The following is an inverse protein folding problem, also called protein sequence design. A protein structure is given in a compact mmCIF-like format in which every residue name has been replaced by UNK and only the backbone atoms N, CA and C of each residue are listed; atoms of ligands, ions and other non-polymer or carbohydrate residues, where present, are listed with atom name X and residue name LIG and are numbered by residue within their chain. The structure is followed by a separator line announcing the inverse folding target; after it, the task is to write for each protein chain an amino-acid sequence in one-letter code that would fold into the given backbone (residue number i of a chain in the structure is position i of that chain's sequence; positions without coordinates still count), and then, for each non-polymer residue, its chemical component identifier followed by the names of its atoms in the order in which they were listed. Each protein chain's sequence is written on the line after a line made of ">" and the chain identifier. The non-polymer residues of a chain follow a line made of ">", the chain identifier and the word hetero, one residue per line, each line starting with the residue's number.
data_IF_445356070184
#
_entry.id   IF_445356070184
#
_cell.length_a   1.000
_cell.length_b   1.000
_cell.length_c   1.000
_cell.angle_alpha   90.00
_cell.angle_beta   90.00
_cell.angle_gamma   90.00
#
_symmetry.space_group_name_H-M   'P 1'
#
loop_
_entity.id
_entity.type
_entity.pdbx_description
1 polymer ?
#
# COMPACT_ATOMS: atom_id res chain seq x y z
N UNK A 1 23.86 33.18 -4.11
CA UNK A 1 22.78 32.71 -4.88
C UNK A 1 23.58 31.18 -4.85
N UNK A 2 23.21 30.24 -3.57
CA UNK A 2 23.99 29.06 -3.65
C UNK A 2 22.66 27.90 -3.81
N UNK A 3 23.00 27.30 -4.57
CA UNK A 3 22.10 26.18 -5.57
C UNK A 3 22.98 24.59 -4.29
N UNK A 4 22.02 24.22 -3.16
CA UNK A 4 22.80 23.31 -2.35
C UNK A 4 22.02 21.51 -3.13
N UNK A 5 22.99 21.44 -3.45
CA UNK A 5 22.64 20.11 -4.19
C UNK A 5 22.64 19.10 -2.98
N UNK A 6 21.65 18.20 -2.63
CA UNK A 6 21.66 17.78 -1.27
C UNK A 6 22.13 16.00 -2.10
N UNK A 7 23.07 15.92 -1.69
CA UNK A 7 23.78 14.70 -1.81
C UNK A 7 23.23 13.56 -1.22
N UNK A 8 22.87 12.84 -2.06
CA UNK A 8 21.78 11.44 -1.77
C UNK A 8 22.85 10.35 -1.40
N UNK A 9 22.51 10.17 0.00
CA UNK A 9 23.44 9.42 0.74
C UNK A 9 22.89 7.25 0.14
N UNK A 10 24.40 6.88 -0.93
CA UNK A 10 24.45 5.68 -1.15
C UNK A 10 24.57 4.89 -0.06
N UNK A 11 23.46 3.77 0.72
CA UNK A 11 23.83 3.02 1.36
C UNK A 11 23.87 1.52 0.77
N UNK A 12 25.78 1.37 0.70
CA UNK A 12 26.00 0.03 0.37
C UNK A 12 25.53 -1.29 1.21
N UNK A 13 24.05 -1.25 1.18
CA UNK A 13 23.65 -2.48 1.95
C UNK A 13 22.63 -3.38 1.04
N UNK A 14 23.49 -4.36 -0.19
CA UNK A 14 22.32 -4.92 -1.26
C UNK A 14 21.55 -5.97 -0.51
N UNK A 15 20.34 -5.24 -0.59
CA UNK A 15 19.07 -6.02 -0.35
C UNK A 15 19.01 -7.12 -1.76
N UNK A 16 18.99 -8.31 -1.68
CA UNK A 16 18.61 -9.50 -2.76
C UNK A 16 17.19 -8.53 -3.56
N UNK A 17 16.25 -7.49 -3.37
CA UNK A 17 15.40 -6.90 -4.00
C UNK A 17 15.91 -5.82 -4.84
N UNK A 18 16.06 -6.22 -6.35
CA UNK A 18 16.53 -5.14 -7.55
C UNK A 18 15.29 -4.73 -7.52
N UNK A 19 15.68 -2.86 -7.55
CA UNK A 19 15.15 -1.76 -7.06
C UNK A 19 14.90 -1.47 -8.85
N UNK A 20 13.55 -1.83 -9.59
CA UNK A 20 13.50 -1.15 -11.08
C UNK A 20 12.82 -0.41 -11.06
N UNK A 21 13.14 0.84 -11.44
CA UNK A 21 12.52 2.01 -11.40
C UNK A 21 11.47 2.18 -12.45
N UNK A 22 10.01 2.53 -11.53
CA UNK A 22 8.94 2.97 -12.39
C UNK A 22 8.51 2.90 -14.11
N UNK A 23 8.35 1.62 -14.78
CA UNK A 23 7.53 1.64 -15.91
C UNK A 23 5.92 1.11 -16.20
N UNK A 24 4.91 1.78 -15.62
CA UNK A 24 3.56 1.40 -16.00
C UNK A 24 2.85 -0.01 -15.81
N UNK A 25 3.76 -0.63 -15.20
CA UNK A 25 2.79 -2.01 -14.64
C UNK A 25 1.77 -1.94 -13.49
N UNK A 26 0.60 -2.54 -14.31
CA UNK A 26 -0.10 -2.83 -13.39
C UNK A 26 -0.80 -4.10 -13.02
N UNK A 27 -1.66 -3.66 -11.41
CA UNK A 27 -1.89 -4.86 -10.72
C UNK A 27 -2.63 -5.57 -10.69
N UNK A 28 -2.55 -7.27 -11.48
CA UNK A 28 -3.21 -7.58 -12.20
C UNK A 28 -4.64 -8.32 -10.82
N UNK A 29 -4.64 -8.21 -9.70
CA UNK A 29 -5.58 -7.91 -9.09
C UNK A 29 -6.88 -6.94 -8.93
N UNK A 30 -6.13 -6.05 -9.02
CA UNK A 30 -6.98 -4.94 -8.85
C UNK A 30 -7.22 -3.85 -10.12
N UNK A 31 -6.56 -4.49 -11.61
CA UNK A 31 -7.11 -3.40 -12.63
C UNK A 31 -6.30 -2.35 -12.44
N UNK A 32 -5.16 -1.42 -12.29
CA UNK A 32 -4.83 -0.31 -11.89
C UNK A 32 -3.21 0.24 -11.63
N UNK A 33 -2.85 0.97 -12.01
CA UNK A 33 -0.97 1.03 -12.63
C UNK A 33 -0.91 1.19 -10.76
N UNK A 34 0.39 0.36 -10.77
CA UNK A 34 1.32 0.23 -9.84
C UNK A 34 1.76 1.88 -9.86
N UNK A 35 0.95 2.53 -8.49
CA UNK A 35 1.71 3.99 -8.05
C UNK A 35 3.10 3.91 -7.90
N UNK A 36 3.85 4.64 -8.10
CA UNK A 36 5.63 5.02 -7.96
C UNK A 36 6.00 5.05 -6.37
N UNK A 37 4.93 5.29 -5.49
CA UNK A 37 4.47 5.16 -4.24
C UNK A 37 4.47 3.56 -3.21
N UNK A 38 4.31 2.43 -4.40
CA UNK A 38 4.23 1.13 -3.74
C UNK A 38 5.74 0.76 -4.51
N UNK A 39 6.63 1.23 -3.85
CA UNK A 39 8.11 0.91 -3.40
C UNK A 39 8.65 -0.65 -3.79
N UNK A 40 7.53 -1.88 -3.65
CA UNK A 40 7.89 -2.97 -3.97
C UNK A 40 6.52 -3.56 -4.73
N UNK A 41 6.91 -4.22 -6.17
CA UNK A 41 5.97 -5.37 -6.59
C UNK A 41 6.63 -6.72 -6.87
N UNK A 42 5.50 -7.81 -6.80
CA UNK A 42 5.72 -9.03 -7.22
C UNK A 42 5.21 -9.67 -9.06
N UNK A 43 6.21 -9.72 -9.56
CA UNK A 43 6.07 -10.24 -11.26
C UNK A 43 6.07 -12.09 -10.87
N UNK A 44 4.94 -12.39 -11.88
CA UNK A 44 5.36 -13.50 -12.34
C UNK A 44 6.25 -14.17 -13.53
N UNK A 45 6.76 -15.05 -13.52
CA UNK A 45 7.90 -15.07 -14.13
C UNK A 45 7.53 -16.41 -15.30
N UNK A 46 6.31 -17.13 -14.99
CA UNK A 46 5.92 -18.05 -15.86
C UNK A 46 4.88 -17.49 -16.55
N UNK A 47 3.75 -16.10 -15.76
CA UNK A 47 2.85 -15.34 -16.67
C UNK A 47 3.45 -14.18 -16.88
N UNK A 48 3.35 -13.94 -18.22
CA UNK A 48 3.67 -12.75 -18.41
C UNK A 48 3.39 -11.52 -18.48
N UNK A 49 2.35 -11.60 -17.69
CA UNK A 49 1.38 -10.33 -17.40
C UNK A 49 1.17 -10.29 -16.27
N UNK A 50 1.11 -11.28 -14.84
CA UNK A 50 1.11 -10.97 -13.65
C UNK A 50 1.85 -10.25 -12.65
N UNK A 51 1.08 -8.81 -12.37
CA UNK A 51 2.21 -8.63 -11.54
C UNK A 51 1.16 -7.62 -10.08
N UNK A 52 1.32 -8.21 -8.95
CA UNK A 52 1.17 -7.92 -7.63
C UNK A 52 1.45 -6.66 -6.73
N UNK A 53 1.41 -5.69 -5.97
CA UNK A 53 1.30 -5.22 -5.10
C UNK A 53 2.30 -6.19 -3.68
N UNK A 54 3.80 -5.68 -3.38
CA UNK A 54 4.11 -7.00 -2.63
C UNK A 54 3.49 -6.86 -1.30
N UNK A 55 3.04 -5.85 -0.56
CA UNK A 55 2.36 -5.74 0.49
C UNK A 55 0.37 -6.31 0.26
N UNK A 56 0.35 -6.43 -1.12
CA UNK A 56 -1.43 -7.04 -1.48
C UNK A 56 -1.35 -8.53 -1.22
N UNK A 57 -0.11 -9.15 -1.52
CA UNK A 57 0.50 -10.71 -1.50
C UNK A 57 0.64 -11.17 -0.11
N UNK A 58 0.77 -10.30 0.83
CA UNK A 58 0.95 -10.64 2.28
C UNK A 58 -0.42 -10.65 3.08
N UNK A 59 -0.87 -9.71 2.58
CA UNK A 59 -2.36 -9.74 3.72
C UNK A 59 -3.23 -9.96 3.19
N UNK A 60 -4.44 -9.89 4.32
CA UNK A 60 -5.99 -10.94 3.56
C UNK A 60 -6.52 -9.71 2.77
N UNK A 61 -6.89 -9.49 1.83
CA UNK A 61 -7.96 -8.84 0.96
C UNK A 61 -8.95 -8.14 1.48
N UNK A 62 -9.87 -9.06 3.11
CA UNK A 62 -10.77 -9.27 3.75
C UNK A 62 -10.64 -9.08 4.90
N UNK A 63 -10.76 -7.59 5.77
CA UNK A 63 -10.52 -8.00 7.15
C UNK A 63 -11.94 -7.66 8.04
N UNK A 64 -11.64 -8.49 9.25
CA UNK A 64 -12.77 -8.24 10.40
C UNK A 64 -11.69 -7.79 11.42
N UNK A 65 -12.31 -6.64 11.79
CA UNK A 65 -11.21 -5.14 12.89
C UNK A 65 -11.93 -4.89 13.51
N UNK A 66 -11.64 -5.42 15.21
CA UNK A 66 -12.49 -5.11 16.24
C UNK A 66 -12.80 -3.43 16.45
N UNK A 67 -12.13 -2.66 15.54
CA UNK A 67 -12.96 -1.43 15.75
C UNK A 67 -14.29 -1.12 14.75
N UNK A 68 -14.15 -2.24 14.00
CA UNK A 68 -15.65 -2.38 12.52
C UNK A 68 -16.06 -3.46 12.91
N UNK A 69 -16.88 -3.85 13.75
CA UNK A 69 -16.69 -5.56 13.84
C UNK A 69 -18.28 -5.99 12.98
N UNK A 70 -19.32 -5.10 12.70
CA UNK A 70 -20.49 -5.03 11.97
C UNK A 70 -20.34 -5.83 10.53
N UNK A 71 -19.26 -5.11 10.17
CA UNK A 71 -18.62 -4.79 8.44
C UNK A 71 -17.05 -5.35 8.40
N UNK A 72 -17.20 -6.28 7.05
CA UNK A 72 -15.79 -6.87 7.03
C UNK A 72 -15.62 -5.75 5.58
N UNK A 73 -14.14 -5.30 6.04
CA UNK A 73 -13.24 -4.09 5.51
C UNK A 73 -12.44 -4.85 4.35
N UNK A 74 -12.37 -4.40 3.14
CA UNK A 74 -12.00 -4.91 1.54
C UNK A 74 -10.37 -3.61 2.11
N UNK A 75 -9.60 -4.99 1.42
CA UNK A 75 -8.30 -4.09 1.07
C UNK A 75 -8.48 -3.54 -0.44
N UNK A 76 -8.07 -1.72 -0.29
CA UNK A 76 -7.42 -1.19 -1.51
C UNK A 76 -6.35 -0.02 -1.11
N UNK A 77 -6.31 0.35 -2.48
CA UNK A 77 -6.01 1.95 -2.66
C UNK A 77 -6.51 2.81 -3.05
N UNK A 78 -6.05 4.45 -3.20
CA UNK A 78 -6.78 5.52 -3.55
C UNK A 78 -6.16 6.40 -4.21
N UNK A 79 -6.25 7.04 -4.79
CA UNK A 79 -6.11 8.32 -6.13
C UNK A 79 -5.96 9.34 -5.45
N UNK A 80 -6.89 9.80 -3.99
CA UNK A 80 -6.90 11.26 -3.45
C UNK A 80 -6.69 10.55 -1.30
N UNK A 81 -6.40 11.26 -0.70
CA UNK A 81 -5.89 12.02 0.45
C UNK A 81 -7.52 11.30 1.26
N UNK A 82 -7.09 10.55 2.33
CA UNK A 82 -8.19 9.96 3.33
C UNK A 82 -7.46 9.50 4.45
N UNK A 83 -8.50 9.75 5.50
CA UNK A 83 -7.83 9.86 6.91
C UNK A 83 -8.49 8.55 7.34
N UNK A 84 -7.27 8.23 8.68
CA UNK A 84 -7.42 6.76 9.05
C UNK A 84 -7.98 7.07 10.19
N UNK A 85 -9.16 6.23 9.79
CA UNK A 85 -10.61 6.33 11.24
C UNK A 85 -10.11 5.94 12.60
N UNK A 86 -9.19 4.94 12.72
CA UNK A 86 -8.75 4.61 13.93
C UNK A 86 -7.40 6.48 14.51
N UNK A 87 -6.64 6.04 13.99
CA UNK A 87 -5.08 7.14 14.60
C UNK A 87 -5.45 8.60 13.87
N UNK A 88 -6.40 8.83 13.19
CA UNK A 88 -6.70 10.01 12.14
C UNK A 88 -5.68 10.77 11.71
N UNK A 89 -4.45 9.75 11.03
CA UNK A 89 -3.51 10.42 10.41
C UNK A 89 -3.76 10.30 8.85
N UNK A 90 -2.99 11.10 8.19
CA UNK A 90 -3.13 11.24 6.69
C UNK A 90 -2.61 10.20 6.06
N UNK A 91 -3.16 9.29 4.94
CA UNK A 91 -2.91 8.53 3.84
C UNK A 91 -2.49 9.21 3.21
N UNK A 92 -1.13 8.59 2.67
CA UNK A 92 -0.35 9.09 1.78
C UNK A 92 -1.20 8.60 -0.11
N UNK A 93 -0.86 9.13 -1.07
CA UNK A 93 -1.54 8.45 -2.27
C UNK A 93 -0.96 7.32 -2.20
N UNK A 94 -1.86 6.00 -3.24
CA UNK A 94 -1.10 4.83 -3.49
C UNK A 94 -1.07 4.40 -1.95
N UNK A 95 -1.21 4.40 -0.77
CA UNK A 95 -1.34 3.79 0.37
C UNK A 95 -2.33 2.62 0.50
N UNK A 96 -2.03 1.38 0.61
CA UNK A 96 -2.21 0.38 0.87
C UNK A 96 -3.25 0.62 2.28
N UNK A 97 -4.48 0.46 2.15
CA UNK A 97 -5.80 0.45 3.30
C UNK A 97 -6.85 -0.30 3.25
N UNK A 98 -8.00 -0.83 4.73
CA UNK A 98 -8.96 -0.99 4.25
C UNK A 98 -9.98 -0.46 4.71
N UNK A 99 -11.02 -0.64 3.64
CA UNK A 99 -12.83 0.11 3.68
C UNK A 99 -13.29 -0.53 3.61
N UNK A 100 -14.57 0.18 4.47
CA UNK A 100 -15.95 -0.78 4.91
C UNK A 100 -16.42 -0.74 3.15
N UNK A 101 -17.22 -1.31 2.42
CA UNK A 101 -17.88 -0.95 0.86
C UNK A 101 -19.26 -0.83 1.75
N UNK A 102 -19.72 -0.99 2.90
CA UNK A 102 -21.29 -0.17 3.03
C UNK A 102 -21.26 1.18 4.12
N UNK A 103 -19.99 1.66 4.30
CA UNK A 103 -19.83 3.07 5.44
C UNK A 103 -18.66 3.56 4.56
N UNK A 104 -18.76 5.20 5.78
CA UNK A 104 -17.25 5.74 5.24
C UNK A 104 -15.93 5.63 6.09
N UNK A 105 -16.01 3.93 6.61
CA UNK A 105 -14.91 3.33 7.39
C UNK A 105 -13.94 2.89 6.77
N UNK A 106 -12.39 3.58 6.87
CA UNK A 106 -11.20 3.26 6.57
C UNK A 106 -10.27 3.01 7.69
N UNK A 107 -9.68 2.08 7.46
CA UNK A 107 -8.01 2.49 8.27
C UNK A 107 -6.36 1.88 7.46
N UNK A 108 -5.75 2.49 8.30
CA UNK A 108 -4.62 2.62 7.37
C UNK A 108 -3.98 1.04 7.69
N UNK A 109 -3.03 0.36 7.10
CA UNK A 109 -2.42 -0.79 7.33
C UNK A 109 -1.94 -0.76 8.08
N UNK A 110 -1.11 0.49 9.24
CA UNK A 110 -0.80 -0.06 11.00
C UNK A 110 -1.53 -0.62 11.69
N UNK A 111 -2.99 0.35 11.85
CA UNK A 111 -3.83 0.52 12.49
C UNK A 111 -4.78 -1.01 12.37
N UNK A 112 -4.77 -2.12 11.18
CA UNK A 112 -5.35 -2.67 10.55
C UNK A 112 -4.73 -3.83 11.32
N UNK A 113 -3.26 -3.72 11.37
CA UNK A 113 -2.39 -4.82 12.20
C UNK A 113 -2.40 -4.72 13.67
N UNK A 114 -2.56 -3.30 13.80
CA UNK A 114 -2.34 -3.47 15.54
C UNK A 114 -3.60 -3.53 16.50
N UNK A 115 -4.18 -4.64 16.46
CA UNK A 115 -5.36 -5.01 17.27
C UNK A 115 -4.83 -4.97 18.37
N UNK A 116 -5.63 -3.82 19.65
CA UNK A 116 -5.68 -4.31 20.83
C UNK A 116 -5.31 -2.74 21.07
N UNK A 117 -4.80 -1.76 20.49
CA UNK A 117 -4.33 -0.09 21.12
C UNK A 117 -5.96 1.03 20.93
N UNK A 118 -6.33 0.43 21.60
CA UNK A 118 -7.74 1.26 21.46
C UNK A 118 -7.97 2.39 23.03
#
# INVERSE_FOLDING_TARGET
>A
MQEEEEEEDIDEGGDPIIREMFQGVTCERYMEEIHMYHRYYYTCTICDDFSLHKLSGELPSRLEHPSHPSHTLYQTYHSYHRICSNCKRDQKLGELFYQCGKCDFSIDLKCAVEVGKM
#
